data_IF_713669838473
#
_entry.id   IF_713669838473
#
_cell.length_a   1.000
_cell.length_b   1.000
_cell.length_c   1.000
_cell.angle_alpha   90.00
_cell.angle_beta   90.00
_cell.angle_gamma   90.00
#
_symmetry.space_group_name_H-M   'P 1'
#
loop_
_entity.id
_entity.type
_entity.pdbx_description
1 polymer ?
#
# COMPACT_ATOMS: atom_id res chain seq x y z
N UNK A 1 40.62 24.79 -52.03
CA UNK A 1 40.75 25.50 -51.17
C UNK A 1 41.41 25.04 -49.81
N UNK A 2 42.70 24.99 -49.83
CA UNK A 2 43.52 24.72 -48.66
C UNK A 2 42.68 25.83 -47.01
N UNK A 3 42.70 24.57 -46.56
CA UNK A 3 42.36 25.50 -45.16
C UNK A 3 43.76 25.79 -44.40
N UNK A 4 43.81 26.90 -43.88
CA UNK A 4 45.05 27.20 -42.88
C UNK A 4 44.86 26.43 -41.49
N UNK A 5 45.87 26.32 -40.73
CA UNK A 5 46.14 25.29 -39.57
C UNK A 5 45.53 25.43 -38.47
N UNK A 6 45.46 27.08 -38.24
CA UNK A 6 44.43 26.99 -36.65
C UNK A 6 43.02 26.69 -36.84
N UNK A 7 42.17 26.62 -38.15
CA UNK A 7 41.01 26.03 -38.15
C UNK A 7 41.02 24.71 -37.92
N UNK A 8 41.66 23.75 -38.56
CA UNK A 8 41.79 22.52 -37.92
C UNK A 8 42.03 22.22 -36.79
N UNK A 9 42.58 23.03 -35.51
CA UNK A 9 42.31 22.50 -34.25
C UNK A 9 41.11 22.70 -33.86
N UNK A 10 40.21 24.05 -33.98
CA UNK A 10 39.50 24.53 -33.38
C UNK A 10 37.85 23.78 -33.69
N UNK A 11 38.19 22.85 -34.80
CA UNK A 11 37.31 21.88 -35.49
C UNK A 11 37.35 20.40 -34.56
N UNK A 12 38.64 19.86 -34.38
CA UNK A 12 39.34 19.15 -33.66
C UNK A 12 39.13 19.32 -31.75
N UNK A 13 39.08 20.67 -31.73
CA UNK A 13 38.78 20.75 -30.21
C UNK A 13 37.00 20.88 -29.76
N UNK A 14 36.21 21.44 -30.74
CA UNK A 14 34.83 21.14 -30.86
C UNK A 14 34.52 19.62 -30.53
N UNK A 15 35.47 18.96 -31.68
CA UNK A 15 34.73 17.54 -31.36
C UNK A 15 34.80 16.83 -30.23
N UNK A 16 36.29 16.82 -29.63
CA UNK A 16 36.68 16.64 -28.58
C UNK A 16 35.92 16.79 -27.14
N UNK A 17 35.14 18.22 -27.26
CA UNK A 17 34.02 18.51 -26.18
C UNK A 17 32.99 17.68 -26.51
N UNK A 18 32.44 17.43 -27.45
CA UNK A 18 31.47 16.14 -28.14
C UNK A 18 31.59 15.15 -27.49
N UNK A 19 32.88 14.14 -27.38
CA UNK A 19 32.79 13.38 -27.10
C UNK A 19 32.97 13.22 -25.29
N UNK A 20 33.27 13.98 -24.62
CA UNK A 20 33.36 14.01 -23.67
C UNK A 20 32.09 14.11 -22.73
N UNK A 21 30.73 14.59 -23.37
CA UNK A 21 29.45 14.71 -23.08
C UNK A 21 28.77 13.46 -22.87
N UNK A 22 29.05 12.62 -23.27
CA UNK A 22 28.42 11.23 -23.65
C UNK A 22 28.58 9.99 -22.65
N UNK A 23 29.37 10.34 -21.89
CA UNK A 23 29.76 8.83 -20.84
C UNK A 23 29.73 8.98 -19.51
N UNK A 24 28.16 9.93 -19.32
CA UNK A 24 27.33 10.08 -17.92
C UNK A 24 26.17 9.06 -18.04
N UNK A 25 26.54 7.56 -17.95
CA UNK A 25 25.55 6.78 -17.79
C UNK A 25 24.69 6.07 -16.29
N UNK A 26 24.05 6.62 -16.04
CA UNK A 26 23.68 6.31 -14.53
C UNK A 26 23.38 4.76 -13.96
N UNK A 27 24.33 4.16 -13.15
CA UNK A 27 24.25 3.14 -12.48
C UNK A 27 22.85 2.65 -11.99
N UNK A 28 21.98 1.67 -11.82
CA UNK A 28 20.99 1.16 -11.87
C UNK A 28 21.60 0.31 -10.42
N UNK A 29 20.57 0.76 -9.07
CA UNK A 29 20.39 0.64 -8.07
C UNK A 29 20.00 -1.30 -7.70
N UNK A 30 20.70 -2.18 -7.71
CA UNK A 30 19.43 -3.40 -7.67
C UNK A 30 19.49 -4.01 -6.15
N UNK A 31 18.28 -3.67 -5.52
CA UNK A 31 18.40 -4.07 -4.46
C UNK A 31 16.41 -4.67 -4.38
N UNK A 32 16.59 -5.58 -4.55
CA UNK A 32 15.59 -6.77 -3.51
C UNK A 32 15.63 -8.44 -3.76
N UNK A 33 16.46 -9.60 -3.07
CA UNK A 33 16.21 -10.55 -2.79
C UNK A 33 14.71 -11.68 -3.37
N UNK A 34 14.75 -12.36 -4.50
CA UNK A 34 13.92 -13.44 -4.65
C UNK A 34 14.35 -14.44 -4.21
N UNK A 35 13.53 -14.84 -3.11
CA UNK A 35 13.77 -16.09 -2.91
C UNK A 35 12.42 -17.39 -3.52
N UNK A 36 13.03 -18.02 -4.18
CA UNK A 36 12.09 -19.43 -4.68
C UNK A 36 11.20 -19.95 -3.53
N UNK A 37 9.88 -19.59 -4.11
CA UNK A 37 8.75 -21.08 -2.96
C UNK A 37 9.04 -21.95 -3.45
N UNK A 38 8.96 -23.01 -2.15
CA UNK A 38 8.94 -24.55 -2.57
C UNK A 38 7.92 -24.75 -3.44
N UNK A 39 7.93 -25.54 -4.62
CA UNK A 39 6.86 -26.44 -4.61
C UNK A 39 6.67 -27.55 -3.79
N UNK A 40 5.56 -27.62 -3.40
CA UNK A 40 4.68 -28.65 -2.60
C UNK A 40 4.14 -29.65 -3.93
N UNK A 41 4.44 -30.45 -4.02
CA UNK A 41 4.35 -31.59 -4.80
C UNK A 41 3.25 -32.66 -3.98
N UNK A 42 1.57 -32.60 -4.99
CA UNK A 42 0.82 -33.41 -4.16
C UNK A 42 1.22 -34.74 -4.31
N UNK A 43 1.02 -35.66 -3.35
CA UNK A 43 1.26 -36.87 -3.85
C UNK A 43 -0.03 -37.38 -4.33
N UNK A 44 0.06 -38.17 -5.16
CA UNK A 44 -1.36 -38.80 -6.01
C UNK A 44 -1.83 -40.15 -5.35
N UNK A 45 -2.66 -39.79 -4.06
CA UNK A 45 -3.36 -40.80 -3.48
C UNK A 45 -4.50 -41.46 -3.82
N UNK A 46 -3.90 -42.70 -4.63
CA UNK A 46 -5.04 -43.63 -5.39
C UNK A 46 -6.25 -43.76 -5.00
N UNK A 47 -7.37 -43.33 -5.85
CA UNK A 47 -8.90 -44.21 -6.00
C UNK A 47 -8.61 -45.20 -5.93
N UNK A 48 -8.54 -46.22 -4.42
CA UNK A 48 -9.22 -48.01 -4.83
C UNK A 48 -10.76 -47.96 -5.02
N UNK A 49 -11.00 -48.06 -6.53
CA UNK A 49 -12.09 -48.62 -6.81
C UNK A 49 -12.84 -49.64 -5.93
N UNK A 50 -14.14 -49.30 -5.10
CA UNK A 50 -14.53 -50.52 -4.62
C UNK A 50 -15.90 -50.81 -5.62
N UNK A 51 -15.79 -52.11 -6.51
CA UNK A 51 -17.04 -52.28 -7.01
C UNK A 51 -18.59 -52.87 -5.82
N UNK A 52 -19.34 -52.43 -6.07
CA UNK A 52 -20.35 -52.99 -5.77
C UNK A 52 -21.24 -53.40 -6.71
N UNK A 53 -22.11 -54.86 -7.59
CA UNK A 53 -22.95 -55.09 -7.79
C UNK A 53 -24.23 -54.59 -7.76
N UNK A 54 -24.41 -54.50 -9.43
CA UNK A 54 -25.78 -53.91 -10.09
C UNK A 54 -26.48 -55.41 -10.13
N UNK A 55 -27.91 -55.17 -9.37
CA UNK A 55 -28.70 -56.12 -9.36
C UNK A 55 -29.94 -55.25 -9.09
N UNK A 56 -30.65 -55.57 -10.61
CA UNK A 56 -31.70 -55.87 -10.63
C UNK A 56 -33.15 -55.71 -9.83
N UNK A 57 -34.08 -54.83 -9.25
CA UNK A 57 -34.68 -55.43 -9.13
C UNK A 57 -36.12 -53.95 -9.74
N UNK A 58 -36.83 -53.86 -10.59
CA UNK A 58 -37.81 -53.29 -11.18
C UNK A 58 -39.22 -53.77 -10.00
N UNK A 59 -39.29 -52.90 -9.47
CA UNK A 59 -40.58 -52.37 -8.87
C UNK A 59 -41.65 -50.93 -8.69
N UNK A 60 -41.64 -51.02 -9.64
CA UNK A 60 -42.86 -49.89 -9.54
C UNK A 60 -44.08 -49.86 -8.61
N UNK A 61 -44.09 -49.28 -7.25
CA UNK A 61 -44.75 -48.63 -6.42
C UNK A 61 -45.02 -47.15 -6.72
N UNK A 62 -46.37 -46.87 -7.47
CA UNK A 62 -46.45 -45.65 -7.26
C UNK A 62 -46.80 -45.25 -5.86
N UNK A 63 -45.66 -44.22 -4.82
CA UNK A 63 -45.49 -43.50 -3.93
C UNK A 63 -46.19 -42.38 -4.64
N UNK A 64 -47.61 -41.80 -4.01
CA UNK A 64 -48.41 -41.28 -3.90
C UNK A 64 -47.69 -40.01 -3.67
N UNK A 65 -47.21 -38.39 -4.29
CA UNK A 65 -45.98 -37.93 -4.06
C UNK A 65 -47.04 -37.05 -2.76
N UNK A 66 -46.86 -36.90 -1.36
CA UNK A 66 -47.35 -36.08 -0.72
C UNK A 66 -46.06 -35.35 -0.30
N UNK A 67 -46.31 -33.79 -0.51
CA UNK A 67 -45.78 -33.02 -0.18
C UNK A 67 -43.89 -32.92 0.38
N UNK A 68 -43.13 -31.96 -1.06
CA UNK A 68 -42.00 -31.40 -0.81
C UNK A 68 -42.26 -30.57 -0.37
N UNK A 69 -42.52 -30.33 1.81
CA UNK A 69 -42.46 -29.10 2.01
C UNK A 69 -40.53 -29.46 2.38
N UNK A 70 -40.44 -28.30 1.55
CA UNK A 70 -39.19 -27.43 1.04
C UNK A 70 -38.81 -27.42 2.76
N UNK A 71 -37.46 -27.57 3.26
CA UNK A 71 -37.57 -27.34 4.56
C UNK A 71 -37.54 -26.15 4.53
N UNK A 72 -38.77 -24.88 4.68
CA UNK A 72 -38.26 -23.72 5.27
C UNK A 72 -36.91 -24.04 6.22
N UNK A 73 -35.48 -23.69 5.65
CA UNK A 73 -34.51 -23.47 6.12
C UNK A 73 -34.66 -21.73 7.07
N UNK A 74 -35.22 -21.84 8.19
CA UNK A 74 -35.08 -20.45 8.93
C UNK A 74 -34.10 -20.01 8.11
N UNK A 75 -34.03 -18.50 7.56
CA UNK A 75 -33.45 -18.03 6.64
C UNK A 75 -31.97 -17.35 7.82
N UNK A 76 -30.96 -18.40 8.27
CA UNK A 76 -29.89 -17.87 9.11
C UNK A 76 -29.69 -16.46 8.36
N UNK A 77 -29.86 -15.49 9.00
CA UNK A 77 -29.65 -14.15 9.09
C UNK A 77 -27.88 -13.82 8.23
N UNK A 78 -27.95 -13.58 6.92
CA UNK A 78 -26.42 -14.09 6.58
C UNK A 78 -26.01 -12.47 6.79
N UNK A 79 -24.60 -13.09 7.53
CA UNK A 79 -24.09 -12.05 7.81
C UNK A 79 -22.83 -11.69 6.61
N UNK A 80 -22.94 -10.55 6.13
CA UNK A 80 -21.93 -10.06 5.15
C UNK A 80 -21.32 -8.96 5.62
N UNK A 81 -19.92 -9.04 5.25
CA UNK A 81 -19.32 -7.68 5.66
C UNK A 81 -19.02 -6.98 3.66
N UNK A 82 -19.51 -5.61 3.87
CA UNK A 82 -19.86 -4.91 2.90
C UNK A 82 -18.48 -4.17 2.62
N UNK A 83 -17.50 -3.92 1.74
CA UNK A 83 -16.45 -2.83 1.61
C UNK A 83 -16.21 -2.75 0.54
N UNK A 84 -16.80 -1.06 0.47
CA UNK A 84 -16.25 -0.78 -1.38
C UNK A 84 -15.03 0.37 -0.69
N UNK A 85 -13.92 0.63 -1.67
CA UNK A 85 -13.27 1.39 -2.30
C UNK A 85 -13.44 2.42 -3.74
N UNK A 86 -13.45 3.49 -3.91
CA UNK A 86 -13.74 4.36 -4.94
C UNK A 86 -12.07 5.19 -4.68
N UNK A 87 -11.86 5.36 -6.26
CA UNK A 87 -11.19 6.83 -6.42
C UNK A 87 -11.69 7.63 -7.65
N UNK A 88 -12.49 8.68 -7.11
CA UNK A 88 -12.99 9.31 -8.06
C UNK A 88 -12.50 10.80 -8.21
N UNK A 89 -12.30 11.49 -9.37
CA UNK A 89 -12.21 12.69 -9.78
C UNK A 89 -13.35 13.54 -9.54
N UNK A 90 -13.31 14.81 -8.69
CA UNK A 90 -14.41 15.69 -8.39
C UNK A 90 -13.83 17.05 -8.69
N UNK A 91 -15.06 18.13 -8.93
CA UNK A 91 -15.21 18.97 -9.06
C UNK A 91 -14.14 20.43 -8.26
N UNK A 92 -14.79 20.14 -6.88
CA UNK A 92 -13.66 20.65 -5.67
C UNK A 92 -14.18 19.41 -4.13
N UNK A 93 -12.98 19.30 -4.14
CA UNK A 93 -12.90 18.21 -2.62
C UNK A 93 -13.38 18.62 -1.63
N UNK A 94 -13.42 19.90 -1.69
CA UNK A 94 -14.16 20.61 -0.31
C UNK A 94 -15.73 20.13 -0.55
N UNK A 95 -16.46 20.72 -1.48
CA UNK A 95 -17.83 20.58 -1.82
C UNK A 95 -18.02 19.06 -1.68
N UNK A 96 -17.21 18.20 -2.27
CA UNK A 96 -17.43 16.62 -2.18
C UNK A 96 -17.43 16.30 -0.89
N UNK A 97 -16.32 16.28 0.19
CA UNK A 97 -16.26 16.04 1.28
C UNK A 97 -17.98 16.41 2.12
N UNK A 98 -18.39 18.01 2.08
CA UNK A 98 -19.76 18.06 2.81
C UNK A 98 -20.78 17.17 2.50
N UNK A 99 -20.61 17.23 1.23
CA UNK A 99 -21.83 16.57 0.27
C UNK A 99 -21.82 15.00 0.47
N UNK A 100 -20.68 14.07 0.36
CA UNK A 100 -20.46 12.86 1.34
C UNK A 100 -21.03 12.85 3.15
N UNK A 101 -20.89 14.09 3.39
CA UNK A 101 -21.34 13.98 4.96
C UNK A 101 -22.56 13.67 5.21
N UNK A 102 -23.11 14.43 4.00
CA UNK A 102 -25.06 14.44 3.78
C UNK A 102 -25.45 13.58 3.34
N UNK A 103 -24.69 12.67 2.75
CA UNK A 103 -25.06 10.87 1.73
C UNK A 103 -24.97 10.20 2.70
N UNK A 104 -24.03 10.06 3.83
CA UNK A 104 -23.32 9.09 4.85
C UNK A 104 -24.98 9.40 5.69
N UNK A 105 -25.33 10.70 6.19
CA UNK A 105 -26.26 10.95 7.23
C UNK A 105 -27.70 10.24 6.87
N UNK A 106 -28.18 10.53 5.57
CA UNK A 106 -29.24 10.42 4.99
C UNK A 106 -29.48 8.57 4.75
N UNK A 107 -28.37 8.13 4.18
CA UNK A 107 -28.24 6.94 4.86
C UNK A 107 -27.94 6.25 6.12
N UNK A 108 -28.68 6.59 6.55
CA UNK A 108 -28.41 5.81 8.31
C UNK A 108 -26.63 5.80 9.12
N UNK A 109 -25.57 6.47 8.45
CA UNK A 109 -24.44 6.47 8.69
C UNK A 109 -23.54 7.60 9.05
N UNK A 110 -22.58 7.67 9.28
CA UNK A 110 -21.42 8.51 9.90
C UNK A 110 -20.26 8.46 8.88
N UNK A 111 -19.38 9.80 9.02
CA UNK A 111 -18.19 9.13 8.47
C UNK A 111 -17.01 9.46 9.66
N UNK A 112 -16.51 8.26 9.75
CA UNK A 112 -15.50 7.99 10.54
C UNK A 112 -14.34 8.31 10.28
N UNK A 113 -13.42 8.97 9.02
CA UNK A 113 -12.30 9.17 9.16
C UNK A 113 -12.74 10.55 7.85
N UNK A 114 -12.01 11.65 7.73
CA UNK A 114 -11.98 12.16 6.85
C UNK A 114 -10.90 13.06 6.61
N UNK A 115 -9.99 13.49 5.84
CA UNK A 115 -8.84 14.41 5.67
C UNK A 115 -8.68 15.17 4.17
N UNK A 116 -8.05 16.30 4.30
CA UNK A 116 -8.08 16.52 2.61
C UNK A 116 -6.41 17.17 3.17
N UNK A 117 -5.51 17.16 1.90
CA UNK A 117 -4.15 17.81 1.82
C UNK A 117 -4.26 18.61 0.34
N UNK A 118 -3.67 19.43 0.22
CA UNK A 118 -2.85 19.81 -1.19
C UNK A 118 -1.88 19.15 -1.26
N UNK A 119 -1.51 18.58 -2.67
CA UNK A 119 -0.38 17.90 -3.59
C UNK A 119 0.38 18.91 -4.04
N UNK A 120 1.47 18.47 -4.40
CA UNK A 120 2.81 19.31 -4.90
C UNK A 120 2.56 20.15 -6.57
N UNK A 121 1.59 19.67 -6.97
CA UNK A 121 1.04 20.08 -7.97
C UNK A 121 -0.41 21.67 -7.94
N UNK A 122 -0.64 21.46 -6.73
CA UNK A 122 -1.53 22.89 -5.74
C UNK A 122 -2.63 21.77 -6.08
N UNK A 123 -3.06 20.67 -6.75
CA UNK A 123 -4.48 20.40 -6.53
C UNK A 123 -4.81 19.60 -4.98
N UNK A 124 -6.24 20.08 -4.89
CA UNK A 124 -6.24 19.47 -3.57
C UNK A 124 -6.78 17.66 -3.70
N UNK A 125 -6.40 16.60 -2.76
CA UNK A 125 -6.72 15.94 -2.95
C UNK A 125 -7.16 15.58 -1.32
N UNK A 126 -8.03 13.97 -1.01
CA UNK A 126 -8.39 13.92 -0.08
C UNK A 126 -8.79 12.29 0.16
N UNK A 127 -9.41 12.11 1.28
CA UNK A 127 -10.01 10.63 1.57
C UNK A 127 -10.89 10.98 2.53
N UNK A 128 -11.87 9.84 2.22
CA UNK A 128 -13.15 9.98 3.32
C UNK A 128 -13.83 8.60 3.52
N UNK A 129 -13.84 8.19 5.01
CA UNK A 129 -14.38 6.53 4.48
C UNK A 129 -15.80 6.70 5.55
N UNK A 130 -16.40 6.09 4.84
CA UNK A 130 -18.13 6.09 5.80
C UNK A 130 -18.68 5.20 6.04
N UNK A 131 -19.34 4.78 7.10
CA UNK A 131 -20.11 3.54 7.66
C UNK A 131 -21.02 4.35 7.73
N UNK A 132 -21.83 3.12 6.61
CA UNK A 132 -23.38 2.77 6.28
C UNK A 132 -24.21 1.97 6.55
N UNK A 133 -25.33 2.52 6.66
CA UNK A 133 -26.11 0.97 6.82
C UNK A 133 -26.21 -0.23 5.98
N UNK A 134 -26.32 -1.43 6.32
CA UNK A 134 -25.75 -2.76 5.44
C UNK A 134 -26.94 -2.57 4.57
N UNK A 135 -28.04 -2.62 4.50
CA UNK A 135 -29.41 -2.63 3.79
C UNK A 135 -29.26 -1.19 2.70
N UNK A 136 -28.39 -0.03 2.90
CA UNK A 136 -28.86 0.95 2.42
C UNK A 136 -27.15 1.48 1.60
N UNK A 137 -26.08 0.34 1.60
CA UNK A 137 -24.97 0.45 1.06
C UNK A 137 -25.64 0.94 -0.96
N UNK A 138 -26.01 0.02 -1.19
CA UNK A 138 -25.98 -0.36 -3.23
C UNK A 138 -26.66 1.55 -3.07
N UNK A 139 -27.78 2.41 -2.57
CA UNK A 139 -28.01 3.38 -2.82
C UNK A 139 -26.94 4.44 -2.25
N UNK A 140 -26.18 4.38 -1.64
CA UNK A 140 -25.65 5.59 -0.29
C UNK A 140 -23.59 5.25 -1.66
N UNK A 141 -23.98 4.01 -2.32
CA UNK A 141 -23.12 3.70 -3.45
C UNK A 141 -23.47 4.93 -4.48
N UNK A 142 -24.38 4.37 -5.12
CA UNK A 142 -25.08 5.37 -5.93
C UNK A 142 -24.92 6.72 -6.34
N UNK A 143 -25.53 7.34 -4.52
CA UNK A 143 -25.17 8.69 -4.55
C UNK A 143 -23.80 9.29 -4.56
N UNK A 144 -22.97 8.26 -4.02
CA UNK A 144 -21.34 8.54 -4.50
C UNK A 144 -20.92 8.96 -5.44
N UNK A 145 -21.45 8.26 -6.50
CA UNK A 145 -21.34 7.95 -7.95
C UNK A 145 -21.83 9.17 -8.65
N UNK A 146 -23.28 9.44 -8.55
CA UNK A 146 -23.71 10.99 -8.65
C UNK A 146 -22.58 11.89 -8.63
N UNK A 147 -21.58 12.21 -7.89
CA UNK A 147 -20.94 13.37 -7.16
C UNK A 147 -19.73 13.20 -7.91
N UNK A 148 -19.24 12.04 -8.43
CA UNK A 148 -17.94 12.35 -8.98
C UNK A 148 -18.22 12.99 -10.42
N UNK A 149 -17.17 13.31 -11.38
CA UNK A 149 -16.83 13.78 -12.45
C UNK A 149 -16.48 12.46 -12.91
N UNK A 150 -16.04 11.71 -13.35
CA UNK A 150 -14.98 10.45 -13.35
C UNK A 150 -14.96 9.54 -12.31
N UNK A 151 -15.35 8.85 -11.97
CA UNK A 151 -15.06 7.26 -11.18
C UNK A 151 -13.60 6.48 -12.25
N UNK A 152 -12.75 6.64 -11.50
CA UNK A 152 -11.29 5.87 -12.16
C UNK A 152 -11.35 4.46 -11.30
N UNK A 153 -11.39 4.49 -10.37
CA UNK A 153 -11.16 2.86 -10.04
C UNK A 153 -12.61 3.09 -9.02
N UNK A 154 -13.03 1.40 -8.57
CA UNK A 154 -14.07 1.26 -8.03
C UNK A 154 -14.00 -0.34 -7.52
N UNK A 155 -14.08 -1.11 -6.47
CA UNK A 155 -13.85 -2.23 -6.15
C UNK A 155 -14.87 -2.46 -5.30
N UNK A 156 -15.61 -3.37 -5.17
CA UNK A 156 -16.61 -3.74 -3.91
C UNK A 156 -16.31 -5.39 -3.84
N UNK A 157 -16.57 -5.66 -2.64
CA UNK A 157 -16.06 -6.48 -1.53
C UNK A 157 -17.19 -7.00 -1.00
N UNK A 158 -17.52 -8.71 -0.45
CA UNK A 158 -18.40 -8.89 -0.04
C UNK A 158 -17.53 -9.99 0.85
N UNK A 159 -17.69 -10.16 2.05
CA UNK A 159 -17.38 -11.76 2.80
C UNK A 159 -18.37 -12.05 3.73
N UNK A 160 -18.54 -13.06 3.52
CA UNK A 160 -19.68 -13.80 4.26
C UNK A 160 -18.81 -14.61 5.36
N UNK A 161 -19.30 -13.81 6.89
CA UNK A 161 -18.86 -14.39 8.27
C UNK A 161 -19.70 -15.16 9.15
N UNK A 162 -21.41 -15.77 8.26
CA UNK A 162 -22.34 -16.56 8.92
C UNK A 162 -21.76 -17.91 9.57
N UNK A 163 -20.81 -18.26 9.30
CA UNK A 163 -20.27 -19.60 9.50
C UNK A 163 -19.48 -19.11 11.01
N UNK A 164 -18.67 -18.36 10.96
CA UNK A 164 -17.65 -17.63 11.70
C UNK A 164 -18.37 -17.28 13.24
N UNK A 165 -19.42 -16.74 12.60
CA UNK A 165 -20.51 -15.84 13.88
C UNK A 165 -21.06 -16.91 14.86
N UNK A 166 -21.66 -17.98 14.05
CA UNK A 166 -22.53 -18.90 15.15
C UNK A 166 -21.76 -19.55 15.42
N UNK A 167 -20.41 -19.85 14.81
CA UNK A 167 -19.34 -21.09 15.52
C UNK A 167 -18.65 -20.23 16.81
N UNK A 168 -18.62 -18.66 16.67
CA UNK A 168 -17.99 -17.83 17.94
C UNK A 168 -19.51 -17.66 19.31
N UNK A 169 -20.62 -18.14 18.71
CA UNK A 169 -21.75 -17.82 19.89
C UNK A 169 -21.29 -19.24 20.13
N UNK A 170 -21.41 -20.26 19.77
CA UNK A 170 -21.54 -21.65 20.19
C UNK A 170 -20.29 -21.92 21.18
N UNK A 171 -18.99 -21.27 20.92
CA UNK A 171 -18.08 -20.94 21.65
C UNK A 171 -17.97 -20.29 23.14
N UNK A 172 -18.73 -19.18 22.53
CA UNK A 172 -18.95 -18.26 23.83
C UNK A 172 -19.68 -18.85 24.72
N UNK A 173 -20.67 -20.15 24.55
CA UNK A 173 -22.12 -20.04 25.00
C UNK A 173 -21.27 -21.67 25.77
N UNK A 174 -20.37 -22.10 25.51
CA UNK A 174 -19.75 -23.45 25.92
C UNK A 174 -18.79 -22.98 27.47
N UNK A 175 -17.80 -21.79 26.87
CA UNK A 175 -17.18 -20.66 28.15
C UNK A 175 -17.65 -20.63 28.89
N UNK A 176 -19.20 -19.94 28.46
CA UNK A 176 -20.20 -19.50 29.90
C UNK A 176 -20.21 -20.81 30.57
N UNK A 177 -20.78 -21.35 29.85
CA UNK A 177 -21.31 -23.21 30.47
C UNK A 177 -19.89 -24.04 31.44
N UNK A 178 -18.69 -23.68 30.77
CA UNK A 178 -17.13 -23.74 31.38
C UNK A 178 -17.24 -23.18 32.60
N UNK A 179 -17.21 -21.55 32.81
CA UNK A 179 -16.80 -20.52 33.31
C UNK A 179 -17.84 -21.14 35.07
N UNK A 180 -19.36 -21.37 34.96
CA UNK A 180 -20.16 -21.74 35.49
C UNK A 180 -19.78 -23.16 36.42
N UNK A 181 -19.09 -23.91 35.48
CA UNK A 181 -18.86 -25.27 35.91
C UNK A 181 -17.71 -24.72 37.11
N UNK A 182 -16.73 -23.79 36.57
CA UNK A 182 -15.57 -23.68 37.46
C UNK A 182 -16.06 -22.77 39.43
N UNK A 183 -16.89 -22.01 38.61
CA UNK A 183 -17.45 -21.28 39.98
C UNK A 183 -18.23 -22.40 40.72
N UNK A 184 -18.81 -23.36 40.54
CA UNK A 184 -19.53 -24.46 40.75
C UNK A 184 -18.16 -24.99 42.03
N UNK A 185 -16.99 -25.32 41.28
CA UNK A 185 -15.97 -26.12 41.94
C UNK A 185 -15.38 -25.27 43.10
N UNK A 186 -15.47 -23.75 42.59
CA UNK A 186 -14.55 -23.10 43.70
C UNK A 186 -15.49 -22.93 44.90
N UNK A 187 -16.81 -23.00 45.07
CA UNK A 187 -17.45 -23.22 46.18
C UNK A 187 -17.33 -24.50 47.06
N UNK A 188 -16.66 -25.64 46.48
CA UNK A 188 -16.78 -26.94 46.87
C UNK A 188 -15.05 -27.17 47.44
N UNK A 189 -14.05 -25.92 47.22
CA UNK A 189 -12.57 -26.58 46.92
C UNK A 189 -12.43 -26.29 48.74
N UNK A 190 -11.52 -27.66 48.98
CA UNK A 190 -11.01 -27.59 50.41
C UNK A 190 -10.26 -27.19 51.25
N UNK A 191 -9.02 -26.94 50.11
CA UNK A 191 -7.59 -26.51 50.13
C UNK A 191 -7.54 -25.42 49.46
N UNK A 192 -6.30 -24.82 49.61
CA UNK A 192 -5.59 -23.21 49.15
C UNK A 192 -4.90 -23.29 48.19
N UNK A 193 -4.19 -24.75 47.76
CA UNK A 193 -4.32 -25.14 46.73
C UNK A 193 -4.92 -25.00 45.35
N UNK A 194 -5.72 -26.28 45.72
CA UNK A 194 -7.26 -26.30 44.92
C UNK A 194 -8.20 -25.36 44.17
N UNK A 195 -7.86 -24.19 45.27
CA UNK A 195 -8.56 -23.23 45.12
C UNK A 195 -7.60 -22.08 43.88
N UNK A 196 -6.57 -21.75 44.54
CA UNK A 196 -5.60 -21.44 43.49
C UNK A 196 -5.47 -21.63 41.85
N UNK A 197 -5.40 -22.95 41.93
CA UNK A 197 -5.91 -23.91 40.53
C UNK A 197 -6.88 -23.49 39.85
N UNK A 198 -8.41 -23.44 40.77
CA UNK A 198 -9.45 -23.04 39.81
C UNK A 198 -9.43 -21.90 39.77
N UNK A 199 -9.21 -20.83 40.19
CA UNK A 199 -9.04 -19.74 40.55
C UNK A 199 -7.88 -19.29 38.67
N UNK A 200 -7.08 -19.84 38.95
CA UNK A 200 -6.35 -20.04 37.66
C UNK A 200 -7.00 -20.26 36.05
N UNK A 201 -7.60 -21.19 36.27
CA UNK A 201 -8.42 -21.50 35.38
C UNK A 201 -9.68 -21.11 34.93
N UNK A 202 -10.39 -19.88 35.59
CA UNK A 202 -10.94 -19.78 35.83
C UNK A 202 -11.33 -18.27 34.84
N UNK A 203 -9.82 -17.67 35.20
CA UNK A 203 -9.54 -16.57 34.74
C UNK A 203 -8.53 -17.17 33.48
N UNK A 204 -8.08 -18.38 33.06
CA UNK A 204 -8.43 -18.76 31.39
C UNK A 204 -9.40 -18.70 30.68
N UNK A 205 -10.68 -18.95 31.23
CA UNK A 205 -11.85 -19.15 30.78
C UNK A 205 -12.12 -17.49 30.82
N UNK A 206 -12.54 -16.76 31.43
CA UNK A 206 -12.90 -15.88 31.45
C UNK A 206 -11.93 -14.52 30.49
N UNK A 207 -10.70 -15.11 30.60
CA UNK A 207 -10.52 -14.56 29.26
C UNK A 207 -10.79 -14.72 27.74
N UNK A 208 -11.00 -16.16 27.92
CA UNK A 208 -11.93 -16.68 26.38
C UNK A 208 -12.82 -15.93 26.26
N UNK A 209 -13.71 -15.99 26.83
CA UNK A 209 -15.22 -15.55 26.55
C UNK A 209 -14.89 -13.80 26.25
N UNK A 210 -14.24 -12.98 26.49
CA UNK A 210 -13.52 -11.69 26.62
C UNK A 210 -13.35 -11.47 25.39
N UNK A 211 -12.40 -12.43 24.77
CA UNK A 211 -11.88 -12.51 23.64
C UNK A 211 -13.36 -12.77 22.73
N UNK A 212 -13.77 -13.69 22.88
CA UNK A 212 -14.95 -14.21 21.93
C UNK A 212 -16.32 -13.28 21.74
N UNK A 213 -16.53 -12.25 22.71
CA UNK A 213 -17.77 -11.68 23.06
C UNK A 213 -16.79 -10.22 21.79
N UNK A 214 -15.70 -9.91 22.07
CA UNK A 214 -14.98 -8.89 21.45
C UNK A 214 -15.18 -8.88 19.82
N UNK A 215 -14.92 -10.24 19.67
CA UNK A 215 -14.69 -11.05 18.50
C UNK A 215 -15.74 -10.53 17.66
N UNK A 216 -16.85 -11.40 18.34
CA UNK A 216 -18.72 -11.28 17.93
C UNK A 216 -19.22 -10.07 18.00
N UNK A 217 -18.74 -8.98 18.92
CA UNK A 217 -18.91 -7.54 18.43
C UNK A 217 -18.14 -6.77 17.33
N UNK A 218 -17.18 -7.03 16.71
CA UNK A 218 -16.73 -6.86 15.21
C UNK A 218 -16.99 -7.22 14.83
N UNK A 219 -17.60 -8.72 14.45
CA UNK A 219 -17.92 -8.94 12.96
C UNK A 219 -19.66 -8.53 13.01
N UNK A 220 -20.31 -8.10 14.09
CA UNK A 220 -21.84 -7.37 14.37
C UNK A 220 -21.97 -6.02 13.69
N UNK A 221 -20.60 -5.15 14.24
CA UNK A 221 -20.18 -3.78 13.73
C UNK A 221 -20.22 -3.66 12.41
N UNK A 222 -19.52 -4.90 11.42
CA UNK A 222 -18.69 -4.97 10.25
C UNK A 222 -19.99 -5.73 9.28
N UNK A 223 -21.27 -6.39 10.05
CA UNK A 223 -22.59 -6.79 9.43
C UNK A 223 -23.23 -5.48 9.29
N UNK A 224 -23.63 -5.23 10.43
CA UNK A 224 -24.67 -4.35 10.51
C UNK A 224 -23.73 -2.85 9.63
N UNK A 225 -22.72 -2.52 9.47
CA UNK A 225 -22.36 -1.38 8.97
C UNK A 225 -21.28 -1.25 7.94
N UNK A 226 -21.51 -1.18 6.56
CA UNK A 226 -20.84 -1.59 5.53
C UNK A 226 -20.19 -0.41 5.71
N UNK A 227 -18.06 -0.60 4.99
CA UNK A 227 -17.42 0.58 4.98
C UNK A 227 -17.40 1.20 3.31
N UNK A 228 -17.41 1.81 3.20
CA UNK A 228 -17.00 2.80 2.20
C UNK A 228 -15.86 3.61 2.47
N UNK A 229 -14.68 3.64 1.38
CA UNK A 229 -13.19 4.55 1.61
C UNK A 229 -13.68 4.66 -0.08
N UNK A 230 -13.30 6.40 0.24
CA UNK A 230 -13.36 7.16 -1.09
C UNK A 230 -11.96 7.83 -0.80
N UNK A 231 -11.15 7.86 -2.10
CA UNK A 231 -10.23 8.68 -2.54
C UNK A 231 -10.73 10.06 -3.42
N UNK A 232 -10.24 11.20 -3.19
CA UNK A 232 -10.85 12.18 -3.86
C UNK A 232 -9.71 12.81 -4.03
N UNK A 233 -9.41 13.33 -5.37
CA UNK A 233 -8.72 13.97 -6.23
C UNK A 233 -9.62 15.30 -7.37
N UNK A 234 -8.77 16.39 -7.01
CA UNK A 234 -9.74 17.23 -7.80
C UNK A 234 -8.80 17.34 -9.32
N UNK A 235 -9.88 17.44 -10.17
CA UNK A 235 -9.24 17.57 -11.63
C UNK A 235 -8.40 18.74 -11.76
N UNK A 236 -7.05 18.06 -12.34
CA UNK A 236 -6.11 19.58 -12.04
C UNK A 236 -6.47 20.70 -13.12
N UNK A 237 -6.89 21.79 -12.58
CA UNK A 237 -7.03 22.81 -13.35
C UNK A 237 -5.77 22.97 -14.11
N UNK A 238 -6.20 23.00 -15.75
CA UNK A 238 -5.13 23.33 -16.85
C UNK A 238 -4.99 24.67 -16.66
N UNK A 239 -4.41 25.43 -15.73
CA UNK A 239 -4.12 26.68 -15.38
C UNK A 239 -2.58 26.03 -16.00
N UNK A 240 -2.39 26.12 -17.43
CA UNK A 240 -1.53 26.48 -18.44
C UNK A 240 -0.84 27.75 -17.09
N UNK A 241 0.59 27.52 -17.35
CA UNK A 241 1.28 28.41 -16.28
C UNK A 241 1.21 29.86 -16.49
N UNK A 242 -0.05 30.62 -16.17
CA UNK A 242 0.33 31.93 -16.05
C UNK A 242 0.85 32.53 -14.97
N UNK A 243 2.00 31.44 -14.52
CA UNK A 243 2.95 32.27 -13.52
C UNK A 243 3.58 33.09 -14.54
N UNK A 244 3.12 34.42 -13.61
CA UNK A 244 3.79 35.69 -14.49
C UNK A 244 5.46 35.07 -14.53
N UNK A 245 5.42 35.35 -16.16
CA UNK A 245 6.69 34.81 -16.13
C UNK A 245 7.84 36.11 -16.04
N UNK A 246 8.20 36.24 -14.74
CA UNK A 246 8.76 37.82 -14.39
C UNK A 246 10.12 37.17 -14.53
N UNK A 247 10.83 37.39 -15.68
CA UNK A 247 11.82 37.72 -16.26
C UNK A 247 13.07 37.83 -15.30
N UNK A 248 12.25 38.85 -14.26
CA UNK A 248 13.38 39.31 -13.11
C UNK A 248 13.57 38.73 -11.88
N UNK A 249 12.64 37.41 -11.94
CA UNK A 249 12.86 36.29 -10.65
C UNK A 249 13.84 35.43 -10.85
N UNK A 250 14.04 35.01 -12.04
CA UNK A 250 14.52 33.93 -12.94
C UNK A 250 16.12 34.49 -13.47
N UNK A 251 16.02 35.92 -13.46
CA UNK A 251 16.88 36.24 -13.81
C UNK A 251 17.96 36.46 -12.81
N UNK A 252 17.42 36.76 -11.50
CA UNK A 252 18.21 36.67 -10.13
C UNK A 252 18.52 35.19 -9.63
N UNK A 253 17.72 34.72 -9.93
CA UNK A 253 18.05 33.02 -9.73
C UNK A 253 19.20 32.42 -10.84
N UNK A 254 19.44 32.97 -12.10
CA UNK A 254 20.44 32.56 -12.99
C UNK A 254 21.74 33.24 -12.54
N UNK A 255 21.91 34.49 -12.20
CA UNK A 255 22.72 35.18 -11.40
C UNK A 255 23.46 34.68 -10.57
N UNK A 256 22.23 33.98 -9.51
CA UNK A 256 22.92 33.43 -8.15
C UNK A 256 23.77 32.20 -8.96
N UNK A 257 23.33 30.97 -9.50
CA UNK A 257 23.79 30.21 -9.72
C UNK A 257 24.91 30.07 -10.77
N UNK A 258 25.05 31.65 -11.59
CA UNK A 258 26.02 31.79 -12.09
C UNK A 258 27.34 31.83 -11.73
N UNK A 259 26.87 32.70 -10.56
CA UNK A 259 28.20 33.24 -8.75
C UNK A 259 28.73 32.11 -8.79
N UNK A 260 27.93 31.25 -8.19
CA UNK A 260 27.99 29.93 -7.27
C UNK A 260 29.27 29.02 -8.47
N UNK A 261 28.87 28.96 -9.83
CA UNK A 261 29.75 28.18 -10.11
C UNK A 261 30.78 29.22 -10.86
N UNK A 262 31.05 30.28 -10.81
CA UNK A 262 32.28 30.93 -11.04
C UNK A 262 32.75 30.93 -9.85
N UNK A 263 32.27 30.75 -8.49
CA UNK A 263 33.70 30.48 -7.09
C UNK A 263 34.05 29.47 -7.16
N UNK A 264 33.44 28.05 -7.99
CA UNK A 264 33.92 26.66 -8.31
C UNK A 264 35.05 26.53 -8.91
N UNK A 265 35.42 27.46 -10.20
CA UNK A 265 35.73 27.54 -10.96
C UNK A 265 37.65 27.71 -10.04
N UNK A 266 37.04 29.37 -9.38
CA UNK A 266 37.86 30.04 -8.83
C UNK A 266 38.80 29.25 -8.13
N UNK A 267 38.00 28.71 -6.92
CA UNK A 267 38.19 27.31 -6.14
C UNK A 267 39.18 26.27 -6.71
N UNK A 268 38.74 25.75 -7.83
CA UNK A 268 39.46 24.75 -8.77
C UNK A 268 40.50 25.38 -9.23
N UNK A 269 40.80 26.38 -9.56
CA UNK A 269 41.81 27.30 -10.14
C UNK A 269 43.10 27.36 -8.84
N UNK A 270 42.87 27.56 -7.89
CA UNK A 270 43.60 27.92 -6.11
C UNK A 270 44.23 26.44 -5.87
N UNK A 271 43.05 25.55 -6.51
CA UNK A 271 43.66 23.82 -6.34
C UNK A 271 44.74 23.44 -7.33
N UNK A 272 44.16 23.89 -8.62
CA UNK A 272 45.37 23.79 -9.51
C UNK A 272 46.63 24.62 -9.51
N UNK A 273 46.97 25.65 -8.49
CA UNK A 273 47.96 26.13 -8.79
C UNK A 273 48.99 25.53 -7.72
N UNK A 274 48.35 25.41 -6.30
CA UNK A 274 48.57 24.71 -5.55
C UNK A 274 49.39 23.28 -5.69
N UNK A 275 48.44 22.39 -6.48
CA UNK A 275 48.98 20.91 -6.90
C UNK A 275 49.59 21.12 -7.95
N UNK A 276 50.03 21.91 -8.85
CA UNK A 276 50.48 21.65 -10.33
C UNK A 276 51.68 22.75 -9.56
N UNK A 277 51.92 23.44 -9.19
CA UNK A 277 53.28 24.14 -8.32
C UNK A 277 54.05 22.85 -7.62
N UNK A 278 53.42 22.42 -6.46
CA UNK A 278 53.53 21.45 -5.55
C UNK A 278 54.20 20.55 -6.71
N UNK A 279 53.74 20.07 -7.81
CA UNK A 279 54.49 18.49 -7.92
C UNK A 279 55.03 18.97 -9.39
N UNK A 280 54.68 19.82 -10.11
CA UNK A 280 55.76 20.18 -11.42
C UNK A 280 57.29 20.44 -11.13
N UNK A 281 57.43 21.81 -10.15
CA UNK A 281 58.47 21.92 -9.81
C UNK A 281 59.39 20.86 -9.27
N UNK A 282 59.06 19.98 -8.43
CA UNK A 282 60.09 18.96 -7.99
C UNK A 282 60.35 17.30 -8.99
N UNK A 283 59.34 17.55 -9.55
CA UNK A 283 58.87 16.64 -10.89
C UNK A 283 60.08 17.02 -11.76
N UNK A 284 60.22 18.46 -12.82
CA UNK A 284 61.01 18.77 -13.31
C UNK A 284 62.41 19.15 -12.73
N UNK A 285 62.43 18.84 -11.30
CA UNK A 285 64.01 19.45 -10.58
C UNK A 285 64.40 17.69 -10.65
N UNK A 286 63.75 16.75 -10.37
CA UNK A 286 64.23 15.49 -10.47
C UNK A 286 64.85 15.09 -11.93
N UNK A 287 64.01 15.37 -12.95
CA UNK A 287 64.27 15.06 -14.42
C UNK A 287 65.55 15.50 -14.62
N UNK A 288 65.25 16.97 -14.43
CA UNK A 288 66.83 18.21 -14.55
C UNK A 288 68.18 17.32 -14.02
N UNK A 289 67.84 17.02 -13.06
CA UNK A 289 68.56 16.57 -12.26
C UNK A 289 69.47 15.11 -13.11
N UNK A 290 68.51 14.45 -13.24
CA UNK A 290 68.57 12.69 -13.91
C UNK A 290 69.14 13.08 -15.28
N UNK A 291 68.46 13.86 -16.05
CA UNK A 291 69.07 14.48 -17.23
C UNK A 291 70.72 15.03 -17.13
N UNK A 292 71.08 15.48 -15.89
CA UNK A 292 72.22 16.74 -16.06
C UNK A 292 73.24 15.20 -16.06
N UNK A 293 72.89 13.99 -15.21
CA UNK A 293 73.56 12.91 -14.43
C UNK A 293 73.69 11.91 -15.83
N UNK A 294 72.91 11.80 -16.53
CA UNK A 294 72.89 10.85 -17.60
C UNK A 294 73.89 11.63 -18.79
N UNK A 295 74.48 13.04 -19.11
CA UNK A 295 75.32 13.45 -19.48
C UNK A 295 76.40 13.38 -18.91
N UNK A 296 76.47 13.69 -18.00
CA UNK A 296 78.38 13.47 -17.02
C UNK A 296 78.47 11.60 -17.09
N UNK A 297 77.67 10.71 -17.56
CA UNK A 297 78.32 9.38 -17.46
C UNK A 297 78.56 9.07 -18.62
N UNK A 298 77.62 9.30 -20.34
CA UNK A 298 78.23 9.60 -21.07
C UNK A 298 79.40 10.29 -21.99
N UNK A 299 79.88 10.80 -21.37
CA UNK A 299 81.71 11.39 -21.51
C UNK A 299 82.33 10.96 -20.74
#
# INVERSE_FOLDING_TARGET
MQLTRPQKYLLLFGALVLVLLISSSPKPVTTSSQSPAPTIAYDEVGSGSFAMGNDGSSRNLAVKSEASATPEEGSTEQRIIRQADLSMLVSSVEEAQVSLQEIAKTHAGFVRDASVYEQQDKTLSGYAVLRVEASRFDSAMQAIRDLALNVERESVSGTDVTEQFVDLEAQLKNARAEEQAYLALLNRAGSVTELLEVQRELSNVRGRIEMFEGRLKYLSDQTDLATITINLSEKPSLIAPTGNFRLGDTFKEAIQTLVLAFQEVAKGLVWLLIFGVGIVLPVSLILWGVYRLYKRYVR
#
